data_IF_977879224810
#
_entry.id   IF_977879224810
#
_cell.length_a   1.000
_cell.length_b   1.000
_cell.length_c   1.000
_cell.angle_alpha   90.00
_cell.angle_beta   90.00
_cell.angle_gamma   90.00
#
_symmetry.space_group_name_H-M   'P 1'
#
loop_
_entity.id
_entity.type
_entity.pdbx_description
1 polymer ?
#
# COMPACT_ATOMS: atom_id res chain seq x y z
N UNK A 1 70.69 -18.05 -24.52
CA UNK A 1 69.53 -16.97 -24.51
C UNK A 1 67.99 -17.81 -24.80
N UNK A 2 67.44 -18.20 -23.92
CA UNK A 2 66.35 -18.74 -24.16
C UNK A 2 65.21 -17.92 -23.31
N UNK A 3 64.06 -17.47 -23.91
CA UNK A 3 63.45 -16.01 -23.13
C UNK A 3 62.50 -17.26 -22.47
N UNK A 4 62.31 -16.53 -21.20
CA UNK A 4 60.92 -17.41 -19.91
C UNK A 4 59.91 -16.85 -20.80
N UNK A 5 58.92 -18.60 -21.02
CA UNK A 5 57.63 -18.16 -20.96
C UNK A 5 56.98 -17.85 -19.56
N UNK A 6 56.12 -16.75 -19.48
CA UNK A 6 55.27 -16.12 -18.36
C UNK A 6 54.55 -17.52 -18.14
N UNK A 7 54.00 -17.62 -17.29
CA UNK A 7 52.45 -18.21 -17.37
C UNK A 7 51.26 -17.70 -17.27
N UNK A 8 50.29 -18.10 -18.02
CA UNK A 8 49.00 -17.57 -18.75
C UNK A 8 48.59 -17.70 -17.15
N UNK A 9 47.80 -16.64 -17.12
CA UNK A 9 46.74 -16.10 -15.52
C UNK A 9 45.63 -17.73 -15.87
N UNK A 10 45.81 -18.33 -14.60
CA UNK A 10 44.07 -19.02 -14.68
C UNK A 10 43.11 -18.37 -14.76
N UNK A 11 42.09 -18.80 -15.57
CA UNK A 11 40.50 -18.07 -15.43
C UNK A 11 40.10 -17.57 -14.47
N UNK A 12 39.56 -16.06 -14.30
CA UNK A 12 38.85 -15.49 -13.29
C UNK A 12 37.13 -16.22 -13.27
N UNK A 13 36.97 -16.44 -12.24
CA UNK A 13 35.55 -17.06 -12.41
C UNK A 13 34.62 -16.22 -13.02
N UNK A 14 33.60 -16.34 -13.30
CA UNK A 14 32.56 -15.15 -14.01
C UNK A 14 32.41 -14.75 -12.65
N UNK A 15 32.50 -13.21 -12.30
CA UNK A 15 31.42 -12.51 -11.95
C UNK A 15 30.49 -12.61 -11.58
N UNK A 16 29.46 -12.52 -10.20
CA UNK A 16 27.69 -12.46 -10.11
C UNK A 16 27.50 -11.59 -11.01
N UNK A 17 26.41 -11.71 -11.49
CA UNK A 17 25.55 -10.93 -12.31
C UNK A 17 25.25 -9.26 -11.83
N UNK A 18 25.49 -8.21 -12.05
CA UNK A 18 25.14 -7.18 -11.08
C UNK A 18 23.34 -7.15 -11.70
N UNK A 19 23.17 -7.20 -12.30
CA UNK A 19 21.59 -6.92 -13.30
C UNK A 19 20.55 -6.89 -11.88
N UNK A 20 20.53 -8.20 -10.97
CA UNK A 20 19.70 -8.09 -9.92
C UNK A 20 19.83 -6.78 -8.81
N UNK A 21 21.04 -6.56 -8.78
CA UNK A 21 21.28 -5.53 -7.50
C UNK A 21 20.73 -4.24 -8.45
N UNK A 22 21.04 -3.64 -9.64
CA UNK A 22 20.37 -2.90 -10.37
C UNK A 22 19.17 -2.32 -10.35
N UNK A 23 18.61 -3.97 -10.78
CA UNK A 23 16.84 -3.64 -10.67
C UNK A 23 16.05 -3.47 -9.65
N UNK A 24 16.68 -3.94 -8.73
CA UNK A 24 16.32 -3.56 -7.31
C UNK A 24 16.28 -2.02 -6.83
N UNK A 25 17.05 -1.43 -7.13
CA UNK A 25 17.27 0.10 -7.08
C UNK A 25 15.97 0.60 -8.16
N UNK A 26 15.80 -0.07 -9.49
CA UNK A 26 14.75 0.88 -9.78
C UNK A 26 13.54 1.05 -9.09
N UNK A 27 13.39 0.25 -8.58
CA UNK A 27 12.15 -0.28 -7.73
C UNK A 27 12.04 0.73 -6.38
N UNK A 28 13.24 1.34 -5.96
CA UNK A 28 13.81 1.75 -4.49
C UNK A 28 12.83 3.48 -4.42
N UNK A 29 12.80 4.31 -6.04
CA UNK A 29 12.26 5.90 -5.71
C UNK A 29 13.23 6.26 -5.04
N UNK A 30 12.88 7.98 -5.14
CA UNK A 30 13.63 8.84 -4.21
C UNK A 30 14.05 8.69 -2.66
N UNK A 31 13.40 7.71 -2.50
CA UNK A 31 13.72 7.73 -0.84
C UNK A 31 15.16 6.36 -0.47
N UNK A 32 15.29 5.71 -1.52
CA UNK A 32 16.29 4.14 -1.54
C UNK A 32 16.06 3.49 -0.65
N UNK A 33 17.04 2.74 -0.41
CA UNK A 33 16.67 1.20 0.23
C UNK A 33 17.63 1.16 1.43
N UNK A 34 16.99 0.88 2.44
CA UNK A 34 18.02 0.16 3.50
C UNK A 34 19.03 -1.28 3.10
N UNK A 35 19.83 -1.42 2.96
CA UNK A 35 20.81 -2.47 2.80
C UNK A 35 20.17 -4.02 2.95
N UNK A 36 19.43 -4.10 3.79
CA UNK A 36 18.44 -5.38 4.15
C UNK A 36 17.52 -5.62 2.67
N UNK A 37 16.87 -4.18 2.43
CA UNK A 37 15.18 -4.45 1.51
C UNK A 37 16.18 -4.47 0.45
N UNK A 38 17.50 -3.88 -0.02
CA UNK A 38 17.93 -4.21 -1.88
C UNK A 38 18.06 -5.34 -1.55
N UNK A 39 19.15 -5.85 -0.62
CA UNK A 39 19.99 -7.39 -1.13
C UNK A 39 18.30 -8.44 -0.91
N UNK A 40 17.41 -8.17 -0.20
CA UNK A 40 16.60 -8.79 -0.25
C UNK A 40 15.84 -9.27 -1.56
N UNK A 41 15.09 -7.63 -2.29
CA UNK A 41 14.67 -7.90 -3.58
C UNK A 41 15.93 -8.31 -4.27
N UNK A 42 17.01 -7.97 -4.59
CA UNK A 42 17.96 -8.34 -5.09
C UNK A 42 17.93 -10.33 -5.32
N UNK A 43 17.84 -10.57 -4.38
CA UNK A 43 17.84 -12.13 -4.33
C UNK A 43 16.63 -12.67 -4.31
N UNK A 44 15.58 -11.84 -4.42
CA UNK A 44 14.34 -12.59 -5.65
C UNK A 44 14.52 -12.47 -6.09
N UNK A 45 14.98 -12.09 -7.12
CA UNK A 45 15.43 -11.74 -8.36
C UNK A 45 16.56 -12.42 -9.05
N UNK A 46 17.13 -13.13 -8.09
CA UNK A 46 18.37 -13.66 -8.68
C UNK A 46 18.30 -14.88 -9.81
N UNK A 47 19.32 -15.23 -9.84
CA UNK A 47 19.04 -16.34 -10.89
C UNK A 47 19.40 -17.49 -9.87
N UNK A 48 19.18 -19.06 -10.10
CA UNK A 48 18.89 -20.10 -9.46
C UNK A 48 20.35 -20.32 -8.72
N UNK A 49 20.57 -20.45 -7.77
CA UNK A 49 21.96 -20.90 -6.58
C UNK A 49 22.68 -19.18 -6.35
N UNK A 50 22.48 -18.31 -7.33
CA UNK A 50 22.90 -17.12 -6.81
C UNK A 50 22.27 -16.48 -5.71
N UNK A 51 23.76 -15.80 -4.12
CA UNK A 51 22.96 -14.79 -3.53
C UNK A 51 23.86 -13.95 -3.24
N UNK A 52 23.63 -12.71 -3.15
CA UNK A 52 23.81 -11.36 -3.04
C UNK A 52 23.87 -10.96 -1.45
N UNK A 53 25.51 -10.56 -0.77
CA UNK A 53 25.60 -9.98 0.53
C UNK A 53 26.00 -8.64 0.50
N UNK A 54 25.96 -7.84 1.60
CA UNK A 54 26.39 -6.67 1.73
C UNK A 54 27.88 -6.41 1.29
N UNK A 55 28.93 -7.17 1.27
CA UNK A 55 30.27 -7.14 0.30
C UNK A 55 29.96 -6.94 -1.21
N UNK A 56 28.44 -7.83 -1.89
CA UNK A 56 28.71 -7.36 -3.18
C UNK A 56 28.17 -6.09 -3.65
N UNK A 57 27.02 -5.97 -2.62
CA UNK A 57 26.84 -4.48 -2.88
C UNK A 57 27.57 -3.18 -2.18
N UNK A 58 28.08 -3.46 -1.74
CA UNK A 58 29.63 -2.27 -1.39
C UNK A 58 30.70 -2.65 -2.52
N UNK A 59 30.55 -3.41 -3.00
CA UNK A 59 31.42 -3.58 -4.33
C UNK A 59 31.14 -2.96 -5.55
N UNK A 60 29.51 -3.41 -6.34
CA UNK A 60 29.10 -2.33 -6.94
C UNK A 60 29.13 -1.09 -6.58
N UNK A 61 28.61 -0.12 -5.71
CA UNK A 61 28.75 1.04 -5.24
C UNK A 61 30.49 1.46 -5.57
N UNK A 62 31.30 1.03 -5.43
CA UNK A 62 32.72 1.35 -5.67
C UNK A 62 32.89 1.07 -6.99
N UNK A 63 32.74 0.12 -8.32
CA UNK A 63 32.54 0.19 -9.40
C UNK A 63 31.88 0.86 -10.15
N UNK A 64 30.60 1.55 -9.55
CA UNK A 64 29.90 2.37 -10.32
C UNK A 64 29.25 3.39 -9.22
N UNK A 65 30.06 4.06 -9.17
CA UNK A 65 29.59 5.35 -7.94
C UNK A 65 28.90 6.35 -9.03
N UNK A 66 28.85 6.25 -10.53
CA UNK A 66 27.51 7.22 -11.42
C UNK A 66 26.63 6.44 -11.53
N UNK A 67 25.97 5.18 -11.19
CA UNK A 67 25.08 4.19 -11.22
C UNK A 67 24.50 3.95 -9.89
N UNK A 68 24.79 3.92 -8.81
CA UNK A 68 24.80 3.88 -7.32
C UNK A 68 24.74 4.61 -6.70
N UNK A 69 24.24 5.73 -6.14
CA UNK A 69 24.08 6.24 -5.00
C UNK A 69 23.74 5.85 -3.32
N UNK A 70 25.13 6.20 -2.74
CA UNK A 70 24.84 5.91 -1.13
C UNK A 70 24.61 7.00 -0.15
N UNK A 71 23.51 7.66 0.48
CA UNK A 71 23.68 8.60 1.02
C UNK A 71 22.90 8.62 2.98
N UNK A 72 23.75 9.02 3.68
CA UNK A 72 23.15 8.80 5.04
C UNK A 72 21.65 9.63 5.30
N UNK A 73 21.06 9.25 6.01
CA UNK A 73 19.85 9.87 6.49
C UNK A 73 19.75 9.34 8.25
N UNK A 74 18.88 10.12 8.76
CA UNK A 74 18.40 10.22 10.02
C UNK A 74 18.41 8.90 10.36
N UNK A 75 17.79 7.51 9.43
CA UNK A 75 17.53 6.57 10.13
C UNK A 75 18.53 5.51 9.62
N UNK A 76 19.53 5.93 9.03
CA UNK A 76 20.71 5.01 8.55
C UNK A 76 20.89 4.90 6.81
N UNK A 77 21.93 4.49 6.13
CA UNK A 77 22.34 4.49 4.72
C UNK A 77 21.33 4.64 3.74
N UNK A 78 20.68 4.84 2.94
CA UNK A 78 20.20 4.20 2.06
C UNK A 78 20.85 4.55 0.55
N UNK A 79 20.60 3.97 -0.54
CA UNK A 79 21.07 3.13 -1.37
C UNK A 79 20.02 3.40 -2.66
N UNK A 80 20.25 3.55 -3.61
CA UNK A 80 19.33 4.31 -4.85
C UNK A 80 19.74 4.92 -6.43
N UNK A 81 19.43 4.33 -7.20
CA UNK A 81 20.36 4.52 -8.55
C UNK A 81 20.62 6.40 -8.21
N UNK A 82 21.72 6.45 -9.34
CA UNK A 82 22.24 7.78 -8.90
C UNK A 82 20.98 8.55 -10.17
N UNK A 83 20.87 10.05 -10.34
CA UNK A 83 19.87 10.49 -10.90
C UNK A 83 20.43 10.58 -12.14
N UNK A 84 19.29 10.19 -12.87
CA UNK A 84 19.89 9.84 -14.55
C UNK A 84 20.41 8.60 -14.94
N UNK A 85 20.52 7.23 -14.15
CA UNK A 85 20.80 6.46 -14.15
C UNK A 85 20.23 5.51 -14.62
N UNK A 86 19.04 5.54 -14.90
CA UNK A 86 17.48 4.57 -15.28
C UNK A 86 17.56 4.54 -16.46
N UNK A 87 17.59 5.57 -17.58
CA UNK A 87 18.17 5.08 -18.92
C UNK A 87 19.27 4.42 -19.09
N UNK A 88 20.69 4.39 -18.24
CA UNK A 88 21.84 3.54 -18.59
C UNK A 88 21.35 2.41 -18.30
N UNK A 89 20.65 1.71 -17.21
CA UNK A 89 20.20 0.89 -16.80
C UNK A 89 19.27 0.09 -17.48
N UNK A 90 18.29 0.74 -17.95
CA UNK A 90 17.12 0.19 -18.54
C UNK A 90 18.31 -0.21 -20.39
N UNK A 91 18.77 0.60 -20.57
CA UNK A 91 19.98 0.43 -22.17
C UNK A 91 20.56 -0.80 -21.46
N UNK A 92 21.29 -1.06 -20.29
CA UNK A 92 22.09 -2.17 -20.04
C UNK A 92 21.22 -3.72 -19.49
N UNK A 93 20.22 -3.40 -19.09
CA UNK A 93 18.62 -4.81 -19.28
C UNK A 93 18.33 -5.09 -20.54
N UNK A 94 18.48 -4.25 -21.49
CA UNK A 94 18.15 -4.46 -22.81
C UNK A 94 18.85 -4.81 -23.95
N UNK A 95 20.41 -5.07 -23.94
CA UNK A 95 21.65 -4.89 -24.04
C UNK A 95 22.14 -6.52 -23.80
N UNK A 96 21.45 -7.25 -23.23
CA UNK A 96 21.92 -9.12 -22.61
C UNK A 96 20.66 -9.99 -23.37
N UNK A 97 20.95 -10.30 -24.17
CA UNK A 97 20.11 -11.04 -24.79
C UNK A 97 20.13 -12.37 -24.11
N UNK A 98 20.91 -12.69 -22.76
CA UNK A 98 20.43 -14.08 -21.85
C UNK A 98 19.69 -13.58 -21.17
N UNK A 99 19.40 -12.34 -20.63
CA UNK A 99 18.53 -11.87 -19.58
C UNK A 99 17.33 -12.01 -20.25
N UNK A 100 16.64 -11.35 -21.21
CA UNK A 100 15.58 -11.61 -21.60
C UNK A 100 15.13 -13.07 -22.01
N UNK A 101 15.69 -13.81 -21.99
CA UNK A 101 15.22 -15.39 -21.86
C UNK A 101 15.28 -16.09 -20.63
N UNK A 102 16.82 -15.83 -19.76
CA UNK A 102 16.21 -15.85 -18.83
C UNK A 102 14.82 -15.29 -17.88
N UNK A 103 14.65 -13.74 -18.06
CA UNK A 103 12.98 -13.58 -18.08
C UNK A 103 11.92 -14.40 -17.83
N UNK A 104 11.85 -15.04 -19.12
CA UNK A 104 11.07 -15.51 -19.54
C UNK A 104 10.73 -16.69 -19.31
N UNK A 105 11.71 -17.99 -19.17
CA UNK A 105 12.31 -18.98 -18.52
C UNK A 105 12.42 -19.32 -16.76
N UNK A 106 12.72 -18.11 -15.87
CA UNK A 106 13.04 -18.40 -14.91
C UNK A 106 11.71 -18.19 -13.80
N UNK A 107 10.35 -18.09 -14.69
CA UNK A 107 8.99 -17.56 -14.10
C UNK A 107 8.00 -18.66 -14.37
N UNK A 108 8.63 -19.60 -13.01
CA UNK A 108 7.29 -20.89 -12.69
C UNK A 108 6.74 -20.11 -12.48
N UNK A 109 5.37 -21.02 -11.85
CA UNK A 109 3.90 -20.60 -10.89
C UNK A 109 3.62 -19.24 -10.60
N UNK A 110 5.15 -18.42 -9.83
CA UNK A 110 5.01 -17.32 -8.93
C UNK A 110 5.19 -16.43 -9.75
N UNK A 111 4.99 -15.08 -9.54
CA UNK A 111 5.59 -13.94 -10.07
C UNK A 111 7.01 -13.00 -9.19
N UNK A 112 7.41 -12.73 -10.37
CA UNK A 112 8.54 -11.58 -9.45
C UNK A 112 8.12 -10.84 -8.18
N UNK A 113 6.84 -10.57 -8.05
CA UNK A 113 6.25 -9.73 -7.32
C UNK A 113 6.21 -11.00 -6.07
N UNK A 114 5.50 -12.18 -6.50
CA UNK A 114 5.33 -12.94 -5.34
C UNK A 114 6.61 -13.20 -4.66
N UNK A 115 7.89 -13.58 -5.59
CA UNK A 115 9.27 -13.48 -4.80
C UNK A 115 9.75 -12.22 -4.33
N UNK A 116 9.43 -11.46 -4.53
CA UNK A 116 9.40 -9.96 -3.74
C UNK A 116 8.89 -10.03 -2.25
N UNK A 117 7.31 -9.93 -2.77
CA UNK A 117 6.65 -10.22 -1.15
C UNK A 117 6.99 -10.94 0.08
N UNK A 118 7.63 -12.40 -0.85
CA UNK A 118 8.15 -13.47 0.28
C UNK A 118 9.44 -12.92 0.96
N UNK A 119 10.31 -12.98 0.01
CA UNK A 119 11.67 -12.58 0.60
C UNK A 119 10.92 -11.51 1.75
N UNK A 120 10.43 -10.32 1.71
CA UNK A 120 10.45 -8.79 2.58
C UNK A 120 9.35 -9.51 3.60
N UNK A 121 8.72 -10.56 3.67
CA UNK A 121 8.11 -11.05 4.70
C UNK A 121 9.01 -11.72 5.80
N UNK A 122 9.86 -12.51 4.93
CA UNK A 122 10.59 -13.13 6.02
C UNK A 122 11.78 -11.93 6.73
N UNK A 123 11.95 -10.72 6.49
CA UNK A 123 12.58 -9.90 6.88
C UNK A 123 11.89 -9.17 8.18
N UNK A 124 10.55 -9.70 8.23
CA UNK A 124 9.24 -9.71 9.43
C UNK A 124 10.20 -9.83 10.72
N UNK A 125 10.79 -11.13 10.27
CA UNK A 125 11.12 -12.04 11.38
C UNK A 125 12.62 -11.69 12.19
N UNK A 126 12.84 -11.18 11.09
CA UNK A 126 14.91 -11.01 11.62
C UNK A 126 14.83 -9.45 12.81
N UNK A 127 15.46 -9.40 13.11
CA UNK A 127 16.00 -8.66 13.81
C UNK A 127 16.84 -7.27 12.82
N UNK A 128 16.13 -6.00 12.77
CA UNK A 128 16.72 -5.45 11.89
C UNK A 128 17.62 -4.22 12.17
N UNK A 129 18.97 -4.14 12.11
CA UNK A 129 20.21 -3.17 12.43
C UNK A 129 19.60 -2.10 12.12
N UNK A 130 18.84 -1.63 11.39
CA UNK A 130 18.27 -0.48 10.95
C UNK A 130 16.96 -0.26 10.84
N UNK A 131 16.56 0.94 11.80
CA UNK A 131 14.90 1.12 12.05
C UNK A 131 14.25 1.35 11.34
N UNK A 132 15.25 1.90 9.88
CA UNK A 132 14.29 2.07 8.36
C UNK A 132 13.84 0.63 7.51
N UNK A 133 14.35 -0.63 8.08
CA UNK A 133 13.78 -1.67 7.80
C UNK A 133 12.50 -1.78 8.08
N UNK A 134 12.18 -1.57 9.00
CA UNK A 134 10.83 -1.63 10.21
C UNK A 134 10.17 -0.98 9.12
N UNK A 135 9.90 0.61 9.18
CA UNK A 135 9.54 2.09 8.56
C UNK A 135 9.32 1.05 7.01
N UNK A 136 10.03 0.74 6.25
CA UNK A 136 9.83 0.57 4.90
C UNK A 136 8.94 -0.98 4.83
N UNK A 137 9.14 -1.70 5.71
CA UNK A 137 8.03 -2.67 5.27
C UNK A 137 7.03 -2.37 5.68
N UNK A 138 6.64 -1.66 6.93
CA UNK A 138 4.79 -0.85 7.24
C UNK A 138 4.70 -0.24 6.06
N UNK A 139 5.22 0.14 5.53
CA UNK A 139 4.73 1.55 4.27
C UNK A 139 4.52 0.68 3.05
N UNK A 140 5.34 -0.54 2.72
CA UNK A 140 5.52 -0.95 1.27
C UNK A 140 5.40 -2.01 1.14
N UNK A 141 5.52 -2.98 2.06
CA UNK A 141 5.06 -4.23 2.32
C UNK A 141 3.28 -4.83 1.56
N UNK A 142 2.55 -3.83 2.20
CA UNK A 142 1.24 -3.84 1.54
C UNK A 142 1.17 -4.26 0.54
N UNK A 143 1.61 -3.18 -0.36
CA UNK A 143 1.77 -2.70 -1.72
C UNK A 143 2.77 -4.00 -2.66
N UNK A 144 3.73 -4.88 -2.31
CA UNK A 144 4.01 -5.79 -2.66
C UNK A 144 3.01 -6.67 -2.96
N UNK A 145 2.75 -7.36 -1.27
CA UNK A 145 1.86 -8.35 -1.25
C UNK A 145 0.18 -8.54 -2.15
N UNK A 146 0.02 -6.81 -2.77
CA UNK A 146 -0.92 -6.55 -3.38
C UNK A 146 -1.03 -6.86 -4.66
N UNK A 147 0.38 -6.84 -5.33
CA UNK A 147 0.75 -6.46 -6.87
C UNK A 147 0.98 -8.02 -7.54
N UNK A 148 1.15 -9.11 -6.37
CA UNK A 148 1.25 -10.22 -7.01
C UNK A 148 0.09 -10.93 -7.28
N UNK A 149 0.43 -12.59 -7.71
CA UNK A 149 -0.91 -13.68 -7.65
C UNK A 149 -1.62 -13.61 -6.19
N UNK A 150 -1.36 -12.85 -5.19
CA UNK A 150 -2.28 -12.56 -4.12
C UNK A 150 -0.82 -13.94 -2.77
N UNK A 151 -0.21 -14.86 -3.30
CA UNK A 151 0.86 -15.50 -2.58
C UNK A 151 0.91 -14.51 -1.42
N UNK A 152 1.92 -13.50 -1.34
CA UNK A 152 1.80 -12.53 -0.28
C UNK A 152 0.95 -12.17 0.85
N UNK A 153 -0.55 -11.86 0.40
CA UNK A 153 -1.60 -12.37 1.06
C UNK A 153 -1.98 -13.21 1.65
N UNK A 154 -1.87 -14.55 1.10
CA UNK A 154 -1.77 -15.38 1.69
C UNK A 154 -0.78 -15.77 2.75
N UNK A 155 0.49 -15.76 2.58
CA UNK A 155 1.76 -15.67 3.60
C UNK A 155 1.11 -14.75 4.80
N UNK A 156 0.85 -13.18 4.77
CA UNK A 156 0.24 -12.70 5.46
C UNK A 156 -0.43 -12.69 6.70
N UNK A 157 -1.89 -13.77 5.79
CA UNK A 157 -3.05 -14.12 6.53
C UNK A 157 -2.80 -15.75 7.06
N UNK A 158 -1.95 -16.57 7.03
CA UNK A 158 -1.09 -17.66 7.77
C UNK A 158 -0.33 -17.07 8.87
N UNK A 159 -0.20 -15.62 9.06
CA UNK A 159 0.40 -15.32 10.33
C UNK A 159 -0.08 -14.16 11.19
N UNK A 160 -2.20 -14.24 10.47
CA UNK A 160 -2.64 -13.45 11.34
C UNK A 160 -2.29 -13.30 12.62
N UNK A 161 -2.79 -12.21 13.49
CA UNK A 161 -3.06 -12.46 15.36
C UNK A 161 -1.72 -12.34 15.77
N UNK A 162 -0.24 -12.19 14.92
CA UNK A 162 0.93 -11.49 15.07
C UNK A 162 1.04 -9.84 15.33
N UNK A 163 1.59 -9.63 16.12
CA UNK A 163 1.83 -8.37 16.47
C UNK A 163 2.07 -7.31 15.05
N UNK A 164 0.78 -6.71 14.44
CA UNK A 164 1.55 -5.94 13.80
C UNK A 164 1.16 -6.23 12.25
N UNK A 165 0.94 -7.75 12.11
CA UNK A 165 0.35 -8.24 11.27
C UNK A 165 -0.63 -7.64 10.12
N UNK A 166 -1.95 -7.76 11.21
CA UNK A 166 -3.33 -7.58 10.80
C UNK A 166 -3.32 -6.34 10.16
N UNK A 167 -2.63 -5.42 10.69
CA UNK A 167 -2.48 -3.97 9.79
C UNK A 167 -1.73 -4.29 8.42
N UNK A 168 -0.52 -4.91 8.32
CA UNK A 168 -0.22 -5.14 7.10
C UNK A 168 -0.86 -6.04 5.90
N UNK A 169 -1.61 -7.13 6.49
CA UNK A 169 -2.85 -7.64 5.76
C UNK A 169 -3.83 -6.92 5.48
N UNK A 170 -4.28 -6.06 6.40
CA UNK A 170 -5.35 -5.30 6.09
C UNK A 170 -5.13 -4.15 5.22
N UNK A 171 -4.05 -3.39 5.12
CA UNK A 171 -4.09 -2.39 3.74
C UNK A 171 -3.68 -3.69 2.38
N UNK A 172 -3.07 -4.77 2.93
CA UNK A 172 -2.81 -5.64 1.82
C UNK A 172 -4.11 -5.82 0.87
N UNK A 173 -4.95 -6.11 1.45
CA UNK A 173 -6.47 -6.24 1.25
C UNK A 173 -7.23 -5.43 0.74
N UNK A 174 -7.37 -4.20 1.65
CA UNK A 174 -7.79 -2.98 0.79
C UNK A 174 -6.95 -2.72 -0.69
N UNK A 175 -6.06 -2.45 -0.95
CA UNK A 175 -5.29 -2.06 -1.71
C UNK A 175 -5.54 -3.28 -2.91
N UNK A 176 -5.50 -4.38 -2.64
CA UNK A 176 -6.26 -5.62 -3.71
C UNK A 176 -7.65 -5.60 -4.38
N UNK A 177 -8.42 -5.15 -2.94
CA UNK A 177 -9.58 -5.38 -3.50
C UNK A 177 -10.45 -3.75 -4.44
N UNK A 178 -9.16 -3.21 -4.45
CA UNK A 178 -9.41 -2.04 -5.73
C UNK A 178 -9.25 -2.69 -7.29
N UNK A 179 -8.65 -3.92 -7.63
CA UNK A 179 -8.00 -4.06 -8.21
C UNK A 179 -9.47 -5.05 -9.40
N UNK A 180 -10.14 -6.20 -7.65
CA UNK A 180 -10.98 -7.54 -8.43
C UNK A 180 -12.21 -7.03 -8.63
N UNK A 181 -13.13 -7.98 -9.14
CA UNK A 181 -14.12 -7.91 -8.69
C UNK A 181 -14.61 -7.57 -7.78
N UNK A 182 -16.21 -6.49 -7.96
CA UNK A 182 -17.43 -6.52 -6.71
C UNK A 182 -17.66 -7.32 -5.80
N UNK A 183 -17.72 -8.61 -6.15
CA UNK A 183 -17.63 -9.31 -5.08
C UNK A 183 -16.89 -10.08 -4.24
N UNK A 184 -15.72 -9.89 -4.66
CA UNK A 184 -14.38 -10.19 -4.35
C UNK A 184 -13.83 -9.12 -3.43
N UNK A 185 -13.95 -8.02 -3.96
CA UNK A 185 -13.64 -6.60 -2.84
C UNK A 185 -14.16 -6.36 -1.72
N UNK A 186 -15.58 -6.76 -1.59
CA UNK A 186 -16.42 -6.43 -0.76
C UNK A 186 -16.12 -7.61 0.38
N UNK A 187 -15.58 -8.86 -0.44
CA UNK A 187 -15.30 -9.96 1.02
C UNK A 187 -13.66 -9.31 1.57
N UNK A 188 -12.59 -8.64 0.69
CA UNK A 188 -11.65 -8.64 0.92
C UNK A 188 -11.31 -7.03 2.03
N UNK A 189 -12.19 -6.25 1.66
CA UNK A 189 -12.73 -5.28 2.25
C UNK A 189 -13.40 -5.23 4.16
N UNK A 190 -14.39 -6.05 3.60
CA UNK A 190 -14.89 -6.91 5.32
C UNK A 190 -13.97 -7.27 6.21
N UNK A 191 -13.02 -8.28 5.29
CA UNK A 191 -11.87 -9.01 6.37
C UNK A 191 -10.79 -7.53 6.79
N UNK A 192 -10.62 -6.46 5.94
CA UNK A 192 -9.45 -5.83 6.11
C UNK A 192 -9.96 -4.66 7.27
N UNK A 193 -11.21 -4.50 7.41
CA UNK A 193 -12.02 -3.99 8.25
C UNK A 193 -12.10 -4.56 9.82
N UNK A 194 -12.25 -5.48 9.87
CA UNK A 194 -11.84 -6.89 11.12
C UNK A 194 -10.75 -6.46 11.61
N UNK A 195 -9.54 -6.65 10.85
CA UNK A 195 -8.11 -6.75 11.25
C UNK A 195 -7.62 -5.18 11.91
N UNK A 196 -8.44 -4.15 11.27
CA UNK A 196 -8.21 -2.78 11.50
C UNK A 196 -8.84 -3.08 12.89
N UNK A 197 -10.02 -3.03 13.03
CA UNK A 197 -10.56 -2.85 14.62
C UNK A 197 -10.05 -4.04 15.40
N UNK A 198 -9.38 -5.08 14.87
CA UNK A 198 -8.51 -5.99 16.24
C UNK A 198 -7.53 -5.12 16.59
N UNK A 199 -6.51 -4.79 15.27
CA UNK A 199 -5.48 -4.33 15.37
C UNK A 199 -5.88 -2.68 16.46
N UNK A 200 -6.90 -2.10 16.42
CA UNK A 200 -7.30 -0.71 17.65
C UNK A 200 -6.83 0.05 16.25
N UNK A 201 -6.90 0.15 15.41
CA UNK A 201 -6.84 1.38 14.52
C UNK A 201 -8.00 1.82 13.82
N UNK A 202 -8.76 2.40 14.44
CA UNK A 202 -10.06 3.06 15.16
C UNK A 202 -10.42 3.69 13.66
N UNK A 203 -9.35 4.54 13.47
CA UNK A 203 -9.79 5.86 12.47
C UNK A 203 -9.23 4.84 11.13
N UNK A 204 -8.50 4.03 10.89
CA UNK A 204 -8.17 3.26 9.54
C UNK A 204 -9.98 2.34 9.28
N UNK A 205 -10.04 1.65 10.32
CA UNK A 205 -11.67 0.99 10.14
C UNK A 205 -12.18 1.48 9.85
N UNK A 206 -12.66 3.12 10.43
CA UNK A 206 -13.88 3.71 10.47
C UNK A 206 -13.97 4.60 8.84
N UNK A 207 -12.64 4.64 8.29
CA UNK A 207 -12.43 5.17 6.86
C UNK A 207 -12.75 4.18 5.68
N UNK A 208 -12.58 2.91 6.26
CA UNK A 208 -12.37 1.80 4.60
C UNK A 208 -13.82 1.35 5.09
N UNK A 209 -14.51 1.32 6.46
CA UNK A 209 -15.96 1.10 6.37
C UNK A 209 -16.72 1.93 5.63
N UNK A 210 -16.25 3.38 5.12
CA UNK A 210 -17.64 4.08 4.76
C UNK A 210 -16.83 4.10 3.20
N UNK A 211 -15.81 3.54 2.43
CA UNK A 211 -15.11 2.29 1.23
C UNK A 211 -16.05 1.37 1.02
N UNK A 212 -15.99 0.39 2.38
CA UNK A 212 -17.21 -0.55 2.12
C UNK A 212 -18.37 -0.28 1.88
N UNK A 213 -18.67 0.57 2.60
CA UNK A 213 -20.44 0.79 2.16
C UNK A 213 -20.81 1.20 1.08
N UNK A 214 -19.82 2.33 0.23
CA UNK A 214 -20.21 2.48 -1.13
C UNK A 214 -20.06 1.31 -1.78
N UNK A 215 -19.27 0.16 -2.12
CA UNK A 215 -19.28 -0.94 -2.35
C UNK A 215 -20.58 -1.66 -2.27
N UNK A 216 -20.76 -1.56 -1.05
CA UNK A 216 -21.85 -2.47 -0.60
C UNK A 216 -23.57 -1.94 -1.34
N UNK A 217 -23.38 -0.76 -1.65
CA UNK A 217 -24.75 0.12 -1.69
C UNK A 217 -24.56 -0.11 -3.29
N UNK A 218 -23.17 -0.38 -4.15
CA UNK A 218 -22.86 -0.67 -6.20
C UNK A 218 -23.32 -2.27 -5.97
N UNK A 219 -23.13 -2.60 -5.04
CA UNK A 219 -23.87 -4.08 -5.22
C UNK A 219 -25.29 -4.54 -4.95
N UNK A 220 -25.72 -3.34 -5.09
CA UNK A 220 -27.13 -3.38 -4.27
C UNK A 220 -27.82 -4.12 -2.59
N UNK A 221 -26.81 -3.85 -2.08
CA UNK A 221 -27.12 -4.27 -0.52
C UNK A 221 -27.32 -2.86 0.20
N UNK A 222 -28.06 -2.31 -0.29
CA UNK A 222 -27.79 -1.12 0.91
C UNK A 222 -28.51 -1.17 2.15
N UNK A 223 -28.54 -2.49 2.76
CA UNK A 223 -29.12 -2.48 4.25
C UNK A 223 -27.52 -2.66 4.77
N UNK A 224 -26.61 -3.34 4.43
CA UNK A 224 -25.73 -3.82 4.87
C UNK A 224 -24.54 -2.83 4.58
N UNK A 225 -24.56 -1.84 3.27
CA UNK A 225 -24.15 -0.44 3.56
C UNK A 225 -24.46 0.94 4.60
N UNK A 226 -25.52 0.88 4.66
CA UNK A 226 -26.03 1.47 5.76
C UNK A 226 -25.26 1.45 7.37
N UNK A 227 -25.43 0.13 7.31
CA UNK A 227 -24.85 -1.03 8.93
C UNK A 227 -23.92 -0.26 9.14
N UNK A 228 -22.64 -0.47 7.65
CA UNK A 228 -21.14 -0.17 7.71
C UNK A 228 -20.93 1.19 7.97
N UNK A 229 -21.56 2.12 7.62
CA UNK A 229 -22.04 3.66 7.99
C UNK A 229 -22.28 4.25 8.97
N UNK A 230 -23.08 3.63 9.65
CA UNK A 230 -23.88 3.59 11.02
C UNK A 230 -22.51 3.66 11.89
N UNK A 231 -21.40 2.40 11.39
CA UNK A 231 -20.90 2.41 12.48
C UNK A 231 -19.18 2.90 12.34
N UNK A 232 -19.05 3.51 11.15
CA UNK A 232 -18.00 4.38 10.92
C UNK A 232 -18.53 5.30 11.23
N UNK A 233 -19.70 5.95 11.21
CA UNK A 233 -20.00 7.16 11.97
C UNK A 233 -20.30 7.01 13.87
N UNK A 234 -20.48 6.12 14.17
CA UNK A 234 -20.21 5.94 15.61
C UNK A 234 -18.77 6.05 15.85
N UNK A 235 -18.07 5.57 15.45
CA UNK A 235 -15.95 5.43 15.71
C UNK A 235 -15.82 7.12 15.07
N UNK A 236 -15.95 7.72 14.45
CA UNK A 236 -16.11 8.54 14.10
C UNK A 236 -15.94 9.93 15.33
N UNK A 237 -17.28 9.54 16.02
CA UNK A 237 -18.30 10.70 16.87
C UNK A 237 -17.44 10.56 18.45
N UNK A 238 -17.30 8.93 18.07
CA UNK A 238 -16.49 8.66 19.65
C UNK A 238 -14.92 9.13 19.64
N UNK A 239 -14.05 9.41 18.75
CA UNK A 239 -13.13 10.12 18.37
C UNK A 239 -13.23 11.23 18.06
N UNK A 240 -14.16 12.56 17.91
CA UNK A 240 -14.53 13.59 17.92
C UNK A 240 -14.53 14.37 19.12
N UNK A 241 -14.90 13.36 20.42
CA UNK A 241 -15.21 14.19 21.69
C UNK A 241 -13.39 14.20 22.36
N UNK A 242 -12.37 13.08 21.81
CA UNK A 242 -10.74 13.71 21.81
C UNK A 242 -10.38 14.52 21.17
N UNK A 243 -10.88 14.92 19.75
CA UNK A 243 -10.54 15.65 18.53
C UNK A 243 -11.05 16.38 18.14
N UNK A 244 -11.30 17.59 18.16
CA UNK A 244 -12.41 18.35 17.57
C UNK A 244 -12.56 18.07 15.43
N UNK A 245 -11.22 17.89 15.25
CA UNK A 245 -10.79 17.72 14.08
C UNK A 245 -11.80 16.57 13.15
N UNK A 246 -11.97 15.40 13.96
CA UNK A 246 -12.57 14.27 13.40
C UNK A 246 -14.47 14.74 13.38
N UNK A 247 -15.32 16.06 13.62
CA UNK A 247 -16.47 16.38 13.29
C UNK A 247 -16.85 16.38 12.01
N UNK A 248 -15.46 16.86 10.52
CA UNK A 248 -16.09 16.60 9.57
C UNK A 248 -16.37 15.36 9.25
N UNK A 249 -15.81 14.14 9.47
CA UNK A 249 -16.22 12.92 9.29
C UNK A 249 -17.05 12.55 9.58
N UNK A 250 -17.72 12.94 10.83
CA UNK A 250 -19.02 12.62 11.37
C UNK A 250 -19.95 13.16 10.36
N UNK A 251 -19.81 14.62 9.83
CA UNK A 251 -20.80 15.33 9.10
C UNK A 251 -20.77 14.81 7.38
N UNK A 252 -19.30 14.42 7.06
CA UNK A 252 -19.53 13.33 5.77
C UNK A 252 -20.12 12.59 6.12
N UNK A 253 -20.31 11.38 6.75
CA UNK A 253 -20.92 10.00 7.03
C UNK A 253 -22.08 10.43 7.25
N UNK A 254 -22.99 11.51 7.86
CA UNK A 254 -24.52 11.98 8.19
C UNK A 254 -24.77 12.32 6.71
N UNK A 255 -24.20 12.87 6.18
CA UNK A 255 -24.16 13.03 4.77
C UNK A 255 -24.80 12.24 3.47
N UNK A 256 -24.36 11.29 3.52
CA UNK A 256 -23.61 10.21 3.16
C UNK A 256 -24.93 8.84 3.67
N UNK A 257 -25.34 8.69 4.61
CA UNK A 257 -26.23 8.33 5.53
C UNK A 257 -27.49 8.78 4.89
N UNK A 258 -27.41 9.80 4.94
CA UNK A 258 -29.00 10.95 4.11
C UNK A 258 -28.90 10.10 2.79
N UNK A 259 -28.05 10.35 1.87
CA UNK A 259 -28.23 9.55 0.20
C UNK A 259 -28.68 7.74 0.65
N UNK A 260 -27.73 7.35 1.63
CA UNK A 260 -28.50 5.41 1.49
C UNK A 260 -29.51 5.31 2.14
N UNK A 261 -30.16 5.87 3.11
CA UNK A 261 -31.59 6.28 3.81
C UNK A 261 -32.55 6.81 2.81
N UNK A 262 -32.03 7.64 1.87
CA UNK A 262 -33.31 8.21 1.07
C UNK A 262 -33.37 6.79 -0.42
N UNK A 263 -31.71 6.10 -0.75
CA UNK A 263 -32.15 5.18 -1.69
C UNK A 263 -32.74 3.81 -1.06
N UNK A 264 -32.82 3.84 0.14
CA UNK A 264 -33.75 2.52 0.81
C UNK A 264 -34.92 3.21 0.99
N UNK A 265 -35.39 3.78 0.58
CA UNK A 265 -36.93 4.51 0.81
C UNK A 265 -37.22 5.06 1.98
N UNK A 266 -36.36 5.47 3.00
CA UNK A 266 -36.18 5.63 4.49
C UNK A 266 -35.86 7.30 4.47
N UNK A 267 -37.15 7.72 4.43
CA UNK A 267 -37.11 9.39 3.95
C UNK A 267 -37.03 9.73 5.12
N UNK A 268 -37.71 9.35 6.24
CA UNK A 268 -37.61 10.09 7.96
C UNK A 268 -35.88 10.30 8.62
N UNK A 269 -35.55 8.84 8.39
CA UNK A 269 -33.69 8.97 8.63
C UNK A 269 -32.93 9.72 7.92
N UNK A 270 -32.95 9.82 6.26
CA UNK A 270 -32.77 10.17 5.59
C UNK A 270 -32.33 12.14 5.74
N UNK A 271 -34.00 12.68 6.11
CA UNK A 271 -33.72 13.81 6.59
C UNK A 271 -33.30 14.22 8.06
N UNK A 272 -33.39 13.65 8.70
CA UNK A 272 -32.80 13.32 10.33
C UNK A 272 -31.35 13.86 9.83
N UNK A 273 -30.24 12.60 8.94
CA UNK A 273 -29.17 12.22 8.91
C UNK A 273 -28.64 13.67 8.17
N UNK A 274 -29.82 14.15 7.33
CA UNK A 274 -28.94 15.36 6.45
C UNK A 274 -28.98 16.73 7.22
N UNK A 275 -30.27 16.60 8.23
CA UNK A 275 -29.84 17.77 9.19
C UNK A 275 -28.88 17.89 9.92
N UNK A 276 -28.34 16.65 10.44
CA UNK A 276 -27.33 17.05 11.28
C UNK A 276 -25.92 17.14 10.36
N UNK A 277 -26.01 16.64 9.43
CA UNK A 277 -24.67 17.14 8.66
C UNK A 277 -24.74 18.70 8.35
N UNK A 278 -25.90 19.50 7.87
CA UNK A 278 -26.11 20.60 7.43
C UNK A 278 -25.75 21.29 9.21
N UNK A 279 -25.91 20.88 9.98
CA UNK A 279 -25.46 21.44 11.39
C UNK A 279 -24.25 21.36 11.71
N UNK A 280 -23.92 19.76 11.83
CA UNK A 280 -22.37 20.19 12.10
C UNK A 280 -21.32 20.78 10.51
N UNK A 281 -21.81 20.79 9.67
CA UNK A 281 -20.81 21.30 8.65
C UNK A 281 -21.12 22.86 8.83
N UNK A 282 -22.05 23.40 9.17
CA UNK A 282 -22.56 25.11 9.47
C UNK A 282 -21.78 25.22 10.49
N UNK A 283 -21.16 24.81 12.06
CA UNK A 283 -20.52 24.51 13.02
C UNK A 283 -18.97 24.54 12.64
N UNK A 284 -17.99 23.35 11.76
CA UNK A 284 -17.02 23.43 11.29
C UNK A 284 -17.24 24.82 10.13
N UNK A 285 -17.87 25.27 9.21
CA UNK A 285 -17.94 26.23 8.69
C UNK A 285 -17.71 27.83 9.49
N UNK A 286 -18.14 27.84 10.56
CA UNK A 286 -17.61 29.11 11.14
C UNK A 286 -16.48 28.92 11.64
N UNK A 287 -15.89 28.14 11.86
CA UNK A 287 -14.28 28.17 12.56
C UNK A 287 -13.17 27.92 11.15
N UNK A 288 -13.63 27.31 10.15
CA UNK A 288 -12.34 27.01 8.82
C UNK A 288 -13.83 26.95 7.58
N UNK A 289 -13.86 28.18 6.81
CA UNK A 289 -14.58 28.87 5.84
C UNK A 289 -14.42 27.66 4.66
N UNK A 290 -13.59 26.89 4.58
CA UNK A 290 -13.11 25.95 3.49
C UNK A 290 -14.40 25.04 3.04
N UNK A 291 -14.98 24.76 4.32
CA UNK A 291 -16.15 24.09 4.22
C UNK A 291 -17.46 24.46 4.13
N UNK A 292 -17.66 26.28 3.69
CA UNK A 292 -19.05 26.17 3.28
C UNK A 292 -19.34 25.79 2.20
N UNK A 293 -18.91 25.08 1.40
CA UNK A 293 -19.02 24.26 -0.57
C UNK A 293 -20.33 23.60 0.68
N UNK A 294 -19.78 22.52 1.45
CA UNK A 294 -20.44 21.30 2.27
C UNK A 294 -21.55 21.78 2.80
N UNK A 295 -21.56 22.87 3.53
CA UNK A 295 -23.10 23.31 4.01
C UNK A 295 -23.76 23.56 2.88
N UNK A 296 -23.63 24.04 1.71
CA UNK A 296 -24.60 23.94 0.92
C UNK A 296 -24.43 22.58 0.05
N UNK A 297 -24.28 21.78 -0.19
CA UNK A 297 -24.11 20.56 -0.81
C UNK A 297 -24.89 19.69 0.57
N UNK A 298 -24.96 19.76 1.63
CA UNK A 298 -26.07 19.25 2.42
C UNK A 298 -27.12 20.17 2.28
N UNK A 299 -27.61 21.33 2.36
CA UNK A 299 -28.38 21.95 2.60
C UNK A 299 -29.33 21.87 0.89
N UNK A 300 -28.74 21.40 -0.50
CA UNK A 300 -29.63 21.13 -1.27
C UNK A 300 -29.96 19.87 -1.04
N UNK A 301 -29.19 19.03 -0.65
CA UNK A 301 -29.90 17.45 -0.39
C UNK A 301 -31.38 17.52 0.95
N UNK A 302 -30.89 18.52 1.41
CA UNK A 302 -32.48 18.38 2.49
C UNK A 302 -33.32 18.61 1.83
N UNK A 303 -33.43 19.81 1.03
CA UNK A 303 -34.04 20.43 0.14
C UNK A 303 -34.55 19.40 -0.97
N UNK A 304 -34.18 19.05 -1.19
CA UNK A 304 -34.33 17.64 -2.47
C UNK A 304 -35.26 16.39 -1.86
N UNK A 305 -34.81 16.12 -0.11
CA UNK A 305 -35.75 15.21 0.78
C UNK A 305 -37.24 16.09 0.86
N UNK A 306 -37.24 17.18 1.12
CA UNK A 306 -38.41 18.02 1.37
C UNK A 306 -39.15 18.16 0.21
N UNK A 307 -39.27 17.95 -0.78
CA UNK A 307 -39.44 18.42 -2.58
C UNK A 307 -40.28 16.89 -2.99
N UNK A 308 -40.08 15.75 -2.59
CA UNK A 308 -40.15 14.49 -3.11
C UNK A 308 -41.55 13.86 -2.34
N UNK A 309 -42.25 14.55 -1.33
CA UNK A 309 -43.20 14.50 -0.77
C UNK A 309 -44.60 15.09 -1.13
N UNK A 310 -44.72 15.91 -2.47
CA UNK A 310 -45.88 16.43 -2.53
C UNK A 310 -46.24 15.73 -4.17
N UNK A 311 -46.47 14.29 -4.73
CA UNK A 311 -47.43 14.04 -5.85
C UNK A 311 -48.06 12.88 -4.27
N UNK A 312 -49.41 12.87 -4.43
CA UNK A 312 -50.54 12.48 -4.28
C UNK A 312 -50.81 11.47 -5.48
#
# INVERSE_FOLDING_TARGET
MAAGKTPKRQGSRPGKPVEPLLDALTRSGIGGFPIEIWLAMANAMAPAGVRYQDADAKALCRARPDQVSAHQTADGMRYQLAVGADGAVGRLLMSDPSIAAAMEDTFGPFTVEDKIAAALIELLDTPASDPGVRRYLERHLPAQCADGTGSGIGALRARAGERGIDLLLAKALDRRASRVSSAEKVAMRREAVTLFAAAGAVAESAELRGVLSADLAAAGDLAAAIEELELAAADYRQEAARNSFQLKFVALTELNLGRLYSRAGRRGDARTATKTAVALFASIAAEDHRFADEVQVARRQLKQLRWRGTVR
#
